data_IF_076609996426
#
_entry.id   IF_076609996426
#
_cell.length_a   1.000
_cell.length_b   1.000
_cell.length_c   1.000
_cell.angle_alpha   90.00
_cell.angle_beta   90.00
_cell.angle_gamma   90.00
#
_symmetry.space_group_name_H-M   'P 1'
#
loop_
_entity.id
_entity.type
_entity.pdbx_description
1 polymer ?
#
# COMPACT_ATOMS: atom_id res chain seq x y z
N UNK A 1 -1.30 1.30 -19.79
CA UNK A 1 -0.33 -0.01 -19.66
C UNK A 1 0.22 0.41 -18.09
N UNK A 2 0.36 -1.51 -17.77
CA UNK A 2 -0.14 -1.37 -16.50
C UNK A 2 1.68 -1.46 -15.79
N UNK A 3 1.59 -0.74 -14.53
CA UNK A 3 2.81 0.20 -14.17
C UNK A 3 3.07 -0.84 -12.72
N UNK A 4 4.22 -0.45 -12.27
CA UNK A 4 4.10 -1.02 -10.78
C UNK A 4 5.49 -0.11 -9.66
N UNK A 5 4.70 0.25 -8.91
CA UNK A 5 5.49 0.97 -7.92
C UNK A 5 5.89 -0.09 -6.08
N UNK A 6 7.12 0.08 -5.75
CA UNK A 6 7.47 -0.89 -4.67
C UNK A 6 8.34 0.34 -3.70
N UNK A 7 7.89 -0.20 -2.48
CA UNK A 7 8.46 0.64 -1.26
C UNK A 7 8.90 -0.65 -0.57
N UNK A 8 10.06 -0.60 0.46
CA UNK A 8 10.60 -1.22 1.20
C UNK A 8 10.89 -0.46 2.48
N UNK A 9 9.47 -1.07 3.69
CA UNK A 9 10.10 -0.32 5.30
C UNK A 9 11.52 -1.53 5.57
N UNK A 10 12.42 -0.66 6.24
CA UNK A 10 13.58 -1.41 6.67
C UNK A 10 13.12 -1.68 8.23
N UNK A 11 12.21 -0.84 8.84
CA UNK A 11 12.05 -0.61 10.70
C UNK A 11 10.36 -0.10 10.61
N UNK A 12 9.67 -1.08 10.81
CA UNK A 12 8.09 -0.61 11.44
C UNK A 12 7.90 -0.77 12.90
N UNK A 13 7.99 0.02 13.82
CA UNK A 13 8.18 -0.04 15.12
C UNK A 13 7.13 -0.74 15.78
N UNK A 14 7.20 -1.24 16.40
CA UNK A 14 5.93 -1.71 17.50
C UNK A 14 4.74 -1.00 17.90
N UNK A 15 3.71 -1.32 17.67
CA UNK A 15 2.52 -0.49 17.73
C UNK A 15 2.27 1.21 17.26
N UNK A 16 3.08 1.12 16.29
CA UNK A 16 2.69 2.40 15.26
C UNK A 16 3.02 2.05 13.86
N UNK A 17 2.11 3.51 13.44
CA UNK A 17 2.09 3.03 11.95
C UNK A 17 2.72 3.74 10.85
N UNK A 18 3.33 3.36 10.29
CA UNK A 18 4.47 3.50 9.03
C UNK A 18 3.78 3.35 8.01
N UNK A 19 3.59 5.07 7.22
CA UNK A 19 3.03 5.02 5.92
C UNK A 19 4.01 6.18 4.70
N UNK A 20 4.24 5.44 3.50
CA UNK A 20 4.67 6.62 2.70
C UNK A 20 4.05 6.64 1.62
N UNK A 21 3.91 8.48 0.85
CA UNK A 21 3.62 8.57 -0.12
C UNK A 21 3.55 7.68 -1.51
N UNK A 22 3.20 6.90 -1.57
CA UNK A 22 3.10 5.96 -2.77
C UNK A 22 2.99 6.40 -4.10
N UNK A 23 1.78 7.20 -4.44
CA UNK A 23 1.51 7.47 -5.63
C UNK A 23 0.60 8.87 -5.67
N UNK A 24 0.73 10.01 -6.37
CA UNK A 24 0.07 10.89 -6.20
C UNK A 24 -0.88 11.17 -7.82
N UNK A 25 -1.85 11.54 -8.19
CA UNK A 25 -2.66 11.78 -9.12
C UNK A 25 -1.71 13.39 -9.75
N UNK A 26 -1.57 13.10 -10.84
CA UNK A 26 -1.20 14.37 -12.01
C UNK A 26 -1.94 15.38 -12.68
N UNK A 27 -1.96 16.37 -12.99
CA UNK A 27 -2.53 16.97 -14.19
C UNK A 27 -2.46 16.12 -15.78
N UNK A 28 -3.11 16.30 -16.44
CA UNK A 28 -3.36 15.22 -17.74
C UNK A 28 -3.15 13.31 -17.26
N UNK A 29 -2.94 12.86 -16.61
CA UNK A 29 -3.19 11.20 -16.29
C UNK A 29 -4.04 10.91 -15.21
N UNK A 30 -5.14 10.48 -15.79
CA UNK A 30 -5.94 9.56 -15.07
C UNK A 30 -5.43 8.00 -14.65
N UNK A 31 -5.10 8.13 -13.49
CA UNK A 31 -3.75 6.78 -12.48
C UNK A 31 -5.31 6.38 -11.62
N UNK A 32 -5.19 4.94 -11.75
CA UNK A 32 -5.63 3.64 -11.26
C UNK A 32 -5.08 2.87 -10.43
N UNK A 33 -4.67 3.24 -8.98
CA UNK A 33 -4.59 1.64 -8.61
C UNK A 33 -5.20 0.71 -8.92
N UNK A 34 -4.82 -0.56 -9.20
CA UNK A 34 -5.83 -2.06 -9.51
C UNK A 34 -4.70 -3.01 -8.57
N UNK A 35 -3.88 -3.02 -7.83
CA UNK A 35 -3.37 -3.68 -7.33
C UNK A 35 -2.37 -3.64 -6.05
N UNK A 36 -2.41 -4.05 -4.73
CA UNK A 36 -1.60 -4.02 -4.01
C UNK A 36 -0.92 -5.55 -3.29
N UNK A 37 0.38 -5.40 -3.64
CA UNK A 37 1.14 -6.88 -3.20
C UNK A 37 2.25 -6.10 -1.51
N UNK A 38 1.60 -7.67 -1.05
CA UNK A 38 2.82 -7.39 0.30
C UNK A 38 3.24 -9.22 1.03
N UNK A 39 4.16 -8.91 1.43
CA UNK A 39 4.60 -10.19 2.21
C UNK A 39 3.48 -10.63 3.62
N UNK A 40 2.91 -12.02 3.42
CA UNK A 40 2.26 -12.28 4.31
C UNK A 40 3.31 -11.97 5.76
N UNK A 41 2.03 -11.29 6.38
CA UNK A 41 2.98 -11.26 7.85
C UNK A 41 1.95 -10.86 9.16
N UNK A 42 2.01 -12.11 10.19
CA UNK A 42 1.37 -11.88 11.09
C UNK A 42 0.96 -10.79 12.32
N UNK A 43 0.27 -10.23 12.57
CA UNK A 43 0.27 -8.73 13.34
C UNK A 43 0.26 -7.80 12.71
N UNK A 44 0.62 -7.70 11.49
CA UNK A 44 0.99 -6.23 10.74
C UNK A 44 -0.24 -6.47 9.57
N UNK A 45 -0.43 -5.26 9.63
CA UNK A 45 -1.65 -4.75 9.55
C UNK A 45 -1.49 -3.55 8.11
N UNK A 46 -1.98 -3.96 6.95
CA UNK A 46 -1.63 -3.17 5.54
C UNK A 46 -2.85 -1.46 5.95
N UNK A 47 -1.83 -0.55 5.88
CA UNK A 47 -2.84 0.80 5.79
C UNK A 47 -2.60 1.52 4.48
N UNK A 48 -3.86 1.75 4.09
CA UNK A 48 -3.69 2.68 2.44
C UNK A 48 -5.14 3.72 2.45
N UNK A 49 -4.38 5.00 2.50
CA UNK A 49 -4.88 5.83 2.62
C UNK A 49 -5.30 6.98 1.16
N UNK A 50 -6.31 7.31 1.02
CA UNK A 50 -6.64 8.57 -0.23
C UNK A 50 -6.64 9.73 0.44
N UNK A 51 -6.13 10.71 0.18
CA UNK A 51 -5.69 11.88 1.08
C UNK A 51 -5.93 11.89 2.61
N UNK A 52 -7.77 11.89 3.53
CA UNK A 52 -7.07 11.43 4.73
C UNK A 52 -7.63 10.38 5.12
N UNK A 53 -8.80 9.33 4.11
CA UNK A 53 -9.61 8.85 4.42
C UNK A 53 -9.07 7.68 4.04
N UNK A 54 -8.80 6.52 5.20
CA UNK A 54 -8.65 5.08 5.57
C UNK A 54 -9.79 4.15 4.17
N UNK A 55 -9.20 3.84 3.35
CA UNK A 55 -9.26 2.52 2.50
C UNK A 55 -9.15 1.72 2.74
N UNK A 56 -8.02 1.27 2.95
CA UNK A 56 -8.01 -0.24 3.40
C UNK A 56 -6.83 -0.59 4.87
N UNK A 57 -7.57 -1.20 5.56
CA UNK A 57 -7.21 -1.64 7.33
C UNK A 57 -7.16 -3.07 7.27
N UNK A 58 -6.40 -4.36 6.97
CA UNK A 58 -6.23 -5.44 6.54
C UNK A 58 -5.14 -6.21 6.54
N UNK A 59 -5.27 -6.99 7.71
CA UNK A 59 -3.99 -7.88 8.50
C UNK A 59 -3.51 -8.80 6.82
N UNK A 60 -2.06 -8.13 6.90
CA UNK A 60 -1.19 -8.92 6.06
C UNK A 60 -1.43 -10.61 6.26
N UNK A 61 -1.47 -10.96 7.39
CA UNK A 61 -1.57 -12.59 7.57
C UNK A 61 -2.43 -13.30 6.15
N UNK A 62 -3.28 -12.52 6.40
CA UNK A 62 -4.46 -12.80 5.45
C UNK A 62 -4.36 -13.05 4.15
N UNK A 63 -2.84 -12.83 3.37
CA UNK A 63 -2.60 -12.52 1.87
C UNK A 63 -1.86 -13.79 1.42
N UNK A 64 -2.46 -14.33 0.64
CA UNK A 64 -1.23 -15.77 0.19
C UNK A 64 -0.02 -15.08 -0.06
N UNK A 65 0.71 -16.07 0.40
CA UNK A 65 2.13 -16.31 0.31
C UNK A 65 2.88 -16.77 -1.19
N UNK A 66 1.63 -17.09 -1.78
CA UNK A 66 2.09 -17.74 -3.72
C UNK A 66 1.35 -16.83 -4.42
N UNK A 67 0.14 -15.82 -3.58
CA UNK A 67 -0.81 -14.92 -4.46
C UNK A 67 -0.75 -13.53 -4.02
N UNK A 68 -0.14 -12.52 -3.48
CA UNK A 68 0.29 -11.71 -2.52
C UNK A 68 -0.82 -10.61 -3.03
N UNK A 69 -1.57 -10.83 -3.97
CA UNK A 69 -2.13 -10.11 -4.85
C UNK A 69 -3.90 -9.26 -4.41
N UNK A 70 -3.96 -8.10 -3.36
CA UNK A 70 -5.00 -7.41 -3.24
C UNK A 70 -5.43 -7.13 -4.40
N UNK A 71 -6.82 -7.08 -4.94
CA UNK A 71 -7.26 -6.30 -6.24
C UNK A 71 -7.84 -4.80 -5.40
N UNK A 72 -7.37 -4.01 -6.42
CA UNK A 72 -7.81 -2.58 -5.92
C UNK A 72 -9.02 -1.76 -6.86
N UNK A 73 -9.40 -1.02 -6.49
CA UNK A 73 -10.00 0.29 -7.30
C UNK A 73 -9.82 1.42 -7.24
N UNK A 74 -8.93 1.96 -7.02
CA UNK A 74 -8.26 3.47 -6.84
C UNK A 74 -8.06 4.56 -8.23
N UNK A 75 -8.64 4.98 -8.13
CA UNK A 75 -8.65 6.57 -8.87
C UNK A 75 -7.99 7.55 -8.02
N UNK A 76 -7.55 8.09 -8.76
CA UNK A 76 -6.68 8.90 -7.80
C UNK A 76 -6.41 10.51 -9.20
N UNK A 77 -7.00 11.47 -8.80
CA UNK A 77 -7.29 12.82 -9.73
C UNK A 77 -6.16 13.55 -9.08
N UNK A 78 -5.61 14.33 -10.25
CA UNK A 78 -4.27 16.13 -9.73
C UNK A 78 -4.89 16.51 -8.45
N UNK A 79 -4.08 16.22 -7.68
CA UNK A 79 -3.87 16.80 -6.50
C UNK A 79 -4.16 15.96 -5.38
N UNK A 80 -4.89 14.09 -5.50
CA UNK A 80 -4.88 13.73 -5.09
C UNK A 80 -3.56 12.79 -4.11
N UNK A 81 -3.99 12.35 -3.28
CA UNK A 81 -2.32 11.45 -2.41
C UNK A 81 -2.77 10.12 -2.27
N UNK A 82 -2.56 9.00 -2.44
CA UNK A 82 -2.43 7.64 -2.14
C UNK A 82 -1.09 7.69 -1.30
N UNK A 83 -0.85 7.67 0.29
CA UNK A 83 -0.59 6.47 1.04
C UNK A 83 -0.59 4.88 1.47
N UNK A 84 0.93 4.18 1.45
CA UNK A 84 0.32 3.28 1.61
C UNK A 84 1.40 2.65 2.65
N UNK A 85 1.09 1.75 3.47
CA UNK A 85 2.23 1.43 4.15
C UNK A 85 1.59 -0.02 5.57
N UNK A 86 2.11 0.06 6.56
CA UNK A 86 1.52 -0.61 7.77
C UNK A 86 1.05 -0.40 9.15
N UNK A 87 0.59 -0.82 9.82
CA UNK A 87 0.38 -1.15 11.92
C UNK A 87 1.62 -2.08 11.70
N UNK A 88 2.10 -2.28 12.52
CA UNK A 88 2.70 -2.97 13.15
C UNK A 88 1.77 -3.26 14.77
N UNK A 89 1.08 -4.39 15.04
CA UNK A 89 0.45 -4.86 16.12
C UNK A 89 1.27 -5.85 16.87
N UNK A 90 2.88 -6.20 16.09
CA UNK A 90 3.46 -7.39 17.35
C UNK A 90 3.46 -6.60 18.44
N UNK A 91 4.42 -7.25 19.10
CA UNK A 91 5.31 -6.88 20.42
C UNK A 91 6.77 -6.65 19.73
N UNK A 92 6.85 -7.10 18.69
CA UNK A 92 8.83 -6.81 18.13
C UNK A 92 8.52 -6.00 16.81
N UNK A 93 9.26 -4.84 16.34
CA UNK A 93 10.04 -4.26 15.26
C UNK A 93 9.80 -5.19 13.82
N UNK A 94 9.11 -4.90 13.05
CA UNK A 94 8.88 -5.52 11.98
C UNK A 94 10.32 -4.97 11.21
N UNK A 95 10.81 -5.57 9.64
CA UNK A 95 12.05 -5.21 9.16
C UNK A 95 11.91 -6.09 7.56
N UNK A 96 12.02 -5.10 7.00
CA UNK A 96 12.58 -5.40 4.91
C UNK A 96 11.00 -5.87 4.53
N UNK A 97 10.12 -5.12 5.29
CA UNK A 97 8.96 -5.93 4.56
C UNK A 97 8.33 -4.88 3.35
N UNK A 98 8.28 -5.45 2.38
CA UNK A 98 7.37 -4.56 0.97
C UNK A 98 6.11 -4.31 0.46
N UNK A 99 5.99 -2.99 0.22
CA UNK A 99 4.46 -2.51 -0.64
C UNK A 99 4.68 -2.31 -1.88
N UNK A 100 4.20 -3.01 -2.99
CA UNK A 100 4.10 -2.89 -3.99
C UNK A 100 2.58 -2.63 -4.62
N UNK A 101 2.64 -1.75 -5.25
CA UNK A 101 1.47 -1.13 -5.99
C UNK A 101 1.37 -1.40 -7.47
N UNK A 102 0.75 -1.76 -8.01
CA UNK A 102 0.19 -1.99 -9.62
C UNK A 102 -0.81 -0.94 -10.38
N UNK A 103 -0.73 -0.24 -10.62
CA UNK A 103 -1.24 1.01 -11.69
C UNK A 103 -1.40 1.35 -12.59
N UNK A 104 -2.54 1.24 -13.32
CA UNK A 104 -3.33 2.68 -14.79
C UNK A 104 -2.37 3.82 -15.00
N UNK A 105 -2.17 3.99 -15.86
CA UNK A 105 -2.30 5.78 -16.44
C UNK A 105 -2.69 5.92 -17.98
N UNK A 106 -3.95 6.59 -17.76
CA UNK A 106 -4.27 6.68 -19.52
C UNK A 106 -3.76 8.84 -19.51
N UNK A 107 -3.50 8.64 -20.88
CA UNK A 107 -3.20 10.09 -20.78
C UNK A 107 -4.71 10.67 -21.00
#
# INVERSE_FOLDING_TARGET
MLKYKKHRFTSILTKVEDTIDILAGMAGKNRRIVSLITQQTTDLYIRVYRDADQIVDFESDNVDSHAPFIPMDLSLVEGQLCKAGFYNDKATTVSNVDITIGYTEAE
#
